data_IF_587804912531
#
_entry.id   IF_587804912531
#
_cell.length_a   1.000
_cell.length_b   1.000
_cell.length_c   1.000
_cell.angle_alpha   90.00
_cell.angle_beta   90.00
_cell.angle_gamma   90.00
#
_symmetry.space_group_name_H-M   'P 1'
#
loop_
_entity.id
_entity.type
_entity.pdbx_description
1 polymer ?
#
# COMPACT_ATOMS: atom_id res chain seq x y z
N UNK A 1 -15.74 -4.72 28.94
CA UNK A 1 -16.84 -3.62 29.52
C UNK A 1 -17.86 -4.24 28.04
N UNK A 2 -19.23 -4.17 28.39
CA UNK A 2 -19.88 -4.80 27.17
C UNK A 2 -19.39 -3.67 25.98
N UNK A 3 -19.38 -2.66 25.62
CA UNK A 3 -18.93 -1.65 24.73
C UNK A 3 -17.67 -1.94 23.96
N UNK A 4 -16.52 -2.90 25.12
CA UNK A 4 -15.14 -3.15 23.92
C UNK A 4 -15.69 -4.52 23.73
N UNK A 5 -16.21 -5.40 24.07
CA UNK A 5 -16.92 -6.69 23.51
C UNK A 5 -16.98 -6.20 22.03
N UNK A 6 -17.71 -4.95 21.72
CA UNK A 6 -18.71 -4.53 20.32
C UNK A 6 -17.92 -4.23 19.78
N UNK A 7 -16.76 -3.44 20.19
CA UNK A 7 -16.08 -2.59 19.00
C UNK A 7 -14.76 -3.83 18.69
N UNK A 8 -14.42 -5.19 19.62
CA UNK A 8 -13.94 -5.77 18.66
C UNK A 8 -14.97 -6.61 17.73
N UNK A 9 -16.12 -7.08 18.11
CA UNK A 9 -16.60 -7.78 16.67
C UNK A 9 -17.06 -7.20 15.61
N UNK A 10 -17.05 -5.76 16.03
CA UNK A 10 -17.55 -5.20 14.71
C UNK A 10 -15.81 -4.71 13.69
N UNK A 11 -15.02 -4.43 14.14
CA UNK A 11 -13.33 -4.38 13.87
C UNK A 11 -13.12 -6.23 12.87
N UNK A 12 -13.81 -7.20 13.60
CA UNK A 12 -13.28 -8.24 12.86
C UNK A 12 -14.18 -8.35 12.06
N UNK A 13 -15.34 -8.10 11.85
CA UNK A 13 -16.23 -7.88 10.84
C UNK A 13 -15.99 -7.08 9.37
N UNK A 14 -15.36 -6.09 10.04
CA UNK A 14 -14.66 -5.01 8.94
C UNK A 14 -13.49 -5.66 8.32
N UNK A 15 -12.78 -6.26 8.72
CA UNK A 15 -11.02 -6.98 8.32
C UNK A 15 -11.75 -8.20 7.51
N UNK A 16 -12.93 -9.25 8.42
CA UNK A 16 -13.09 -10.08 7.35
C UNK A 16 -13.85 -9.72 6.16
N UNK A 17 -14.73 -8.84 6.00
CA UNK A 17 -15.14 -7.84 4.52
C UNK A 17 -14.21 -7.80 3.85
N UNK A 18 -13.37 -7.14 4.38
CA UNK A 18 -12.21 -7.12 3.46
C UNK A 18 -12.23 -5.67 2.23
N UNK A 19 -12.34 -5.68 1.11
CA UNK A 19 -12.22 -4.19 0.26
C UNK A 19 -14.34 -4.32 0.44
N UNK A 20 -14.98 -5.37 0.65
CA UNK A 20 -16.32 -5.10 0.79
C UNK A 20 -16.51 -4.64 1.97
N UNK A 21 -16.10 -3.98 3.04
CA UNK A 21 -16.43 -3.24 4.60
C UNK A 21 -17.04 -1.92 4.09
N UNK A 22 -16.90 -1.54 3.07
CA UNK A 22 -17.58 -0.13 2.67
C UNK A 22 -18.67 -0.40 2.63
N UNK A 23 -19.75 -1.42 2.49
CA UNK A 23 -21.13 -2.06 2.71
C UNK A 23 -21.53 -1.56 4.43
N UNK A 24 -20.64 -1.59 5.07
CA UNK A 24 -21.49 -1.22 6.49
C UNK A 24 -20.72 0.07 6.71
N UNK A 25 -19.75 0.82 6.31
CA UNK A 25 -19.29 1.30 7.09
C UNK A 25 -19.29 2.94 5.55
N UNK A 26 -19.88 2.76 4.92
CA UNK A 26 -19.26 3.68 3.32
C UNK A 26 -18.05 3.61 2.59
N UNK A 27 -18.31 3.87 1.43
CA UNK A 27 -16.91 3.79 0.89
C UNK A 27 -16.29 5.52 0.88
N UNK A 28 -15.01 5.49 0.85
CA UNK A 28 -14.18 6.58 0.23
C UNK A 28 -13.71 5.63 -0.99
N UNK A 29 -13.82 6.17 -2.09
CA UNK A 29 -13.30 6.04 -3.32
C UNK A 29 -12.22 6.70 -3.61
N UNK A 30 -10.98 6.12 -3.51
CA UNK A 30 -9.49 7.26 -4.01
C UNK A 30 -8.84 6.15 -5.11
N UNK A 31 -9.04 6.68 -6.29
CA UNK A 31 -7.85 6.26 -7.06
C UNK A 31 -6.03 6.74 -6.77
N UNK A 32 -5.70 5.89 -7.14
CA UNK A 32 -4.06 6.42 -7.17
C UNK A 32 -3.12 6.28 -8.20
N UNK A 33 -2.60 7.07 -8.94
CA UNK A 33 -1.96 7.31 -10.23
C UNK A 33 -0.36 7.31 -9.87
N UNK A 34 0.55 6.76 -10.83
CA UNK A 34 1.79 7.34 -10.57
C UNK A 34 1.80 7.73 -11.65
N UNK A 35 2.38 8.67 -12.13
CA UNK A 35 3.21 9.11 -13.14
C UNK A 35 4.30 10.00 -13.33
N UNK A 36 5.44 9.19 -14.04
CA UNK A 36 6.57 9.76 -14.19
C UNK A 36 6.93 10.65 -15.40
N UNK A 37 7.60 11.90 -14.76
CA UNK A 37 8.26 13.35 -15.60
C UNK A 37 9.67 12.84 -15.81
N UNK A 38 10.28 13.62 -17.18
CA UNK A 38 11.34 13.97 -17.16
C UNK A 38 11.87 14.63 -16.48
N UNK A 39 12.84 14.76 -15.60
CA UNK A 39 13.38 15.81 -14.58
C UNK A 39 14.06 16.94 -15.21
N UNK A 40 13.95 17.40 -16.23
CA UNK A 40 14.64 18.41 -17.18
C UNK A 40 13.58 18.99 -17.53
N UNK A 41 12.66 18.58 -18.55
CA UNK A 41 11.90 19.02 -19.18
C UNK A 41 10.29 19.45 -18.15
N UNK A 42 9.92 18.31 -17.67
CA UNK A 42 8.91 17.88 -16.88
C UNK A 42 7.86 17.08 -17.87
N UNK A 43 8.77 16.63 -18.90
CA UNK A 43 7.98 15.98 -19.93
C UNK A 43 7.01 14.68 -19.24
N UNK A 44 6.06 13.88 -19.91
CA UNK A 44 5.54 12.93 -19.47
C UNK A 44 6.09 12.07 -19.72
N UNK A 45 6.60 10.69 -19.40
CA UNK A 45 7.57 9.43 -19.68
C UNK A 45 6.50 8.59 -19.76
N UNK A 46 5.53 8.42 -18.26
CA UNK A 46 4.93 7.02 -18.73
C UNK A 46 4.00 7.09 -17.63
N UNK A 47 2.59 6.76 -17.51
CA UNK A 47 1.57 6.87 -16.13
C UNK A 47 1.14 5.36 -15.91
N UNK A 48 0.97 4.78 -14.21
CA UNK A 48 0.30 3.93 -14.01
C UNK A 48 -0.98 4.11 -13.77
N UNK A 49 -2.12 3.40 -14.04
CA UNK A 49 -3.33 3.46 -12.92
C UNK A 49 -3.17 2.23 -12.02
N UNK A 50 -2.91 3.25 -10.42
CA UNK A 50 -2.78 2.39 -9.64
C UNK A 50 -4.11 1.63 -8.74
N UNK A 51 -4.25 0.89 -7.94
CA UNK A 51 -5.26 0.31 -7.34
C UNK A 51 -6.45 1.72 -6.40
N UNK A 52 -7.40 1.33 -6.98
CA UNK A 52 -8.76 2.07 -6.48
C UNK A 52 -8.49 1.27 -5.34
N UNK A 53 -9.15 2.29 -3.83
CA UNK A 53 -9.16 2.05 -2.87
C UNK A 53 -10.86 2.10 -2.18
N UNK A 54 -11.88 1.42 -1.62
CA UNK A 54 -13.06 2.05 -1.41
C UNK A 54 -13.32 2.04 0.13
N UNK A 55 -12.05 1.66 0.82
CA UNK A 55 -12.05 1.78 2.24
C UNK A 55 -12.24 3.27 3.00
N UNK A 56 -12.51 2.81 4.05
CA UNK A 56 -12.72 4.28 5.27
C UNK A 56 -11.24 4.47 5.94
N UNK A 57 -10.32 3.35 5.98
CA UNK A 57 -9.27 3.20 6.78
C UNK A 57 -8.33 2.24 5.87
N UNK A 58 -7.29 2.38 6.72
CA UNK A 58 -5.87 1.82 5.17
C UNK A 58 -5.87 0.06 5.88
N UNK A 59 -5.34 -0.73 4.78
CA UNK A 59 -5.61 -1.78 5.41
C UNK A 59 -5.10 -2.81 6.87
N UNK A 60 -3.65 -2.43 7.23
CA UNK A 60 -3.05 -2.30 8.37
C UNK A 60 -3.48 -1.54 9.32
N UNK A 61 -4.04 -0.21 9.25
CA UNK A 61 -4.63 0.39 10.11
C UNK A 61 -6.02 -0.63 10.72
N UNK A 62 -6.81 -1.18 9.86
CA UNK A 62 -7.68 -2.05 10.15
C UNK A 62 -7.73 -3.07 10.59
N UNK A 63 -6.82 -4.01 10.39
CA UNK A 63 -6.01 -5.15 11.02
C UNK A 63 -5.31 -4.82 12.55
N UNK A 64 -4.62 -3.74 12.31
CA UNK A 64 -3.53 -3.65 13.63
C UNK A 64 -4.46 -3.17 14.66
N UNK A 65 -5.58 -2.54 14.58
CA UNK A 65 -6.40 -1.61 15.41
C UNK A 65 -6.76 -2.21 16.85
N UNK A 66 -6.99 -3.25 17.26
CA UNK A 66 -7.52 -3.87 18.03
C UNK A 66 -6.05 -4.06 18.95
N UNK A 67 -5.08 -4.63 18.14
CA UNK A 67 -3.83 -5.13 18.71
C UNK A 67 -2.98 -3.85 19.27
N UNK A 68 -2.99 -2.92 18.56
CA UNK A 68 -2.05 -1.46 18.85
C UNK A 68 -3.06 -1.06 20.42
N UNK A 69 -4.17 -0.88 19.93
CA UNK A 69 -5.75 -0.59 21.26
C UNK A 69 -4.99 -1.25 22.78
N UNK A 70 -5.30 -2.41 22.37
CA UNK A 70 -5.16 -3.40 23.87
C UNK A 70 -3.86 -3.27 24.16
N UNK A 71 -2.99 -2.96 23.85
CA UNK A 71 -1.40 -2.70 23.77
C UNK A 71 -0.97 -0.89 24.74
N UNK A 72 -2.18 -0.40 24.41
CA UNK A 72 -1.98 1.20 24.59
C UNK A 72 -1.10 1.74 23.67
N UNK A 73 -0.53 1.42 22.83
CA UNK A 73 -0.26 1.91 21.30
C UNK A 73 -1.32 2.57 20.94
N UNK A 74 -0.61 3.47 19.96
CA UNK A 74 -0.99 4.51 18.88
C UNK A 74 -2.44 3.47 17.74
N UNK A 75 -3.70 3.55 18.21
CA UNK A 75 -4.43 2.65 17.87
C UNK A 75 -4.54 2.84 15.99
N UNK A 76 -4.25 4.19 15.50
CA UNK A 76 -4.37 4.23 14.03
C UNK A 76 -3.12 4.73 13.27
N UNK A 77 -2.44 5.30 12.17
CA UNK A 77 -1.48 5.19 11.59
C UNK A 77 -1.46 6.45 10.63
N UNK A 78 -2.40 6.10 10.03
CA UNK A 78 -2.60 6.99 9.15
C UNK A 78 -1.91 7.68 8.16
N UNK A 79 -1.46 6.76 7.23
CA UNK A 79 -0.32 6.96 6.42
C UNK A 79 -0.34 7.66 4.69
N UNK A 80 0.14 8.35 4.47
CA UNK A 80 -0.23 8.99 3.05
C UNK A 80 -0.45 7.65 1.93
N UNK A 81 -1.31 7.99 0.96
CA UNK A 81 -1.51 7.01 -0.06
C UNK A 81 -0.41 6.24 -0.83
N UNK A 82 0.14 7.13 -0.75
CA UNK A 82 1.41 6.13 -1.14
C UNK A 82 2.89 6.67 -0.61
N UNK A 83 3.59 5.71 -0.23
CA UNK A 83 5.21 5.37 0.34
C UNK A 83 6.08 6.18 -0.28
N UNK A 84 7.18 6.29 0.15
CA UNK A 84 8.14 6.96 -0.86
C UNK A 84 8.85 5.82 -1.67
N UNK A 85 8.71 6.67 -3.23
CA UNK A 85 9.50 5.56 -3.57
C UNK A 85 10.73 5.14 -4.01
N UNK A 86 11.22 4.04 -4.28
CA UNK A 86 12.27 4.16 -4.90
C UNK A 86 12.97 3.17 -6.43
N UNK A 87 14.03 3.55 -6.84
CA UNK A 87 14.06 2.86 -8.12
C UNK A 87 15.86 2.38 -8.36
N UNK A 88 15.40 1.08 -9.10
CA UNK A 88 16.55 0.10 -8.99
C UNK A 88 17.59 0.71 -10.18
N UNK A 89 18.57 -0.07 -10.60
CA UNK A 89 19.37 0.57 -11.48
C UNK A 89 18.86 -0.16 -12.99
N UNK A 90 17.91 -0.84 -13.40
CA UNK A 90 16.89 -1.31 -14.17
C UNK A 90 15.73 -0.06 -14.82
N UNK A 91 15.32 0.71 -13.71
CA UNK A 91 14.22 1.51 -13.50
C UNK A 91 13.06 1.22 -13.40
N UNK A 92 13.04 0.20 -12.56
CA UNK A 92 12.00 -0.37 -11.94
C UNK A 92 11.49 0.35 -11.02
N UNK A 93 10.76 1.17 -10.38
CA UNK A 93 9.76 1.80 -9.31
C UNK A 93 9.59 0.71 -8.53
N UNK A 94 9.44 0.98 -7.62
CA UNK A 94 9.31 0.17 -6.02
C UNK A 94 8.58 1.26 -5.24
N UNK A 95 7.10 0.90 -4.75
CA UNK A 95 6.24 1.84 -3.88
C UNK A 95 5.36 1.10 -3.22
N UNK A 96 5.44 1.66 -2.06
CA UNK A 96 3.82 1.04 -1.10
C UNK A 96 2.73 1.59 -1.67
N UNK A 97 1.58 1.28 -1.28
CA UNK A 97 0.57 2.18 -1.63
C UNK A 97 -0.46 1.73 -0.15
N UNK A 98 -1.21 2.41 0.31
CA UNK A 98 -2.18 2.19 1.54
C UNK A 98 -3.32 0.87 1.57
N UNK A 99 -3.29 0.73 0.22
CA UNK A 99 -4.11 -0.65 -0.06
C UNK A 99 -3.37 -1.67 0.93
N UNK A 100 -2.04 -1.27 1.29
CA UNK A 100 -1.05 -2.51 1.98
C UNK A 100 -0.38 -3.28 1.26
N UNK A 101 -0.32 -3.05 -0.46
CA UNK A 101 0.62 -3.52 -0.74
C UNK A 101 2.02 -3.04 -1.69
N UNK A 102 2.85 -3.38 -1.62
CA UNK A 102 3.85 -2.89 -2.66
C UNK A 102 3.89 -3.39 -3.77
N UNK A 103 4.78 -2.31 -5.02
CA UNK A 103 4.05 -2.18 -6.29
C UNK A 103 5.69 -2.65 -6.97
N UNK A 104 6.17 -3.17 -7.76
CA UNK A 104 7.33 -2.94 -8.69
C UNK A 104 7.23 -2.37 -10.37
N UNK A 105 6.98 -1.29 -10.73
CA UNK A 105 6.27 -0.72 -11.91
C UNK A 105 7.75 -0.89 -12.94
N UNK A 106 7.62 -0.91 -13.80
CA UNK A 106 8.49 -0.42 -15.66
C UNK A 106 7.84 -0.72 -16.51
N UNK A 107 7.76 0.21 -17.26
CA UNK A 107 7.57 0.35 -18.69
C UNK A 107 8.39 -0.36 -19.37
N UNK A 108 7.95 -1.64 -20.03
CA UNK A 108 8.92 -2.74 -20.37
C UNK A 108 9.24 -1.91 -22.28
N UNK A 109 8.10 -1.79 -22.45
CA UNK A 109 7.63 -1.75 -24.02
C UNK A 109 7.85 -0.15 -24.93
N UNK A 110 7.95 0.43 -23.57
CA UNK A 110 8.21 1.91 -24.02
C UNK A 110 7.26 2.47 -24.44
N UNK A 111 5.73 2.15 -24.19
CA UNK A 111 4.45 2.97 -24.82
C UNK A 111 4.27 4.19 -23.88
N UNK A 112 4.65 4.08 -23.00
CA UNK A 112 4.37 5.13 -22.21
C UNK A 112 3.24 4.99 -20.84
N UNK A 113 2.67 3.33 -21.11
CA UNK A 113 1.43 3.00 -20.20
C UNK A 113 1.93 1.97 -19.27
N UNK A 114 2.55 1.77 -18.25
CA UNK A 114 2.39 0.73 -17.69
C UNK A 114 1.10 -0.08 -17.32
N UNK A 115 1.32 -1.50 -18.04
CA UNK A 115 -0.25 -2.44 -17.83
C UNK A 115 0.27 -3.54 -17.81
N UNK A 116 -0.66 -4.14 -17.29
CA UNK A 116 -0.52 -6.16 -17.60
C UNK A 116 0.68 -6.40 -16.61
N UNK A 117 0.52 -8.04 -16.33
CA UNK A 117 1.32 -8.98 -15.39
C UNK A 117 2.82 -8.78 -15.74
N UNK A 118 3.32 -8.20 -16.54
CA UNK A 118 4.41 -8.13 -17.77
C UNK A 118 5.22 -6.62 -17.09
N UNK A 119 4.66 -5.82 -16.60
CA UNK A 119 5.03 -4.18 -16.07
C UNK A 119 4.87 -4.12 -14.47
N UNK A 120 3.61 -4.89 -13.84
CA UNK A 120 3.34 -4.78 -12.79
C UNK A 120 3.77 -6.22 -11.74
N UNK A 121 4.51 -5.90 -11.20
CA UNK A 121 4.76 -7.08 -10.27
C UNK A 121 3.82 -6.40 -8.24
N UNK A 122 3.28 -7.28 -8.00
CA UNK A 122 2.68 -7.10 -6.73
C UNK A 122 3.25 -7.90 -5.23
N UNK A 123 3.86 -6.97 -4.44
CA UNK A 123 4.28 -7.74 -3.32
C UNK A 123 2.88 -7.65 -2.23
N UNK A 124 2.14 -8.47 -2.14
CA UNK A 124 1.05 -8.45 -1.10
C UNK A 124 1.20 -8.45 0.07
N UNK A 125 0.85 -7.77 1.29
CA UNK A 125 1.70 -7.57 2.80
C UNK A 125 0.31 -7.11 3.86
N UNK A 126 -0.86 -6.78 2.99
CA UNK A 126 -1.50 -6.20 4.03
C UNK A 126 -1.56 -5.28 5.12
N UNK A 127 0.12 -4.27 4.89
CA UNK A 127 0.34 -3.48 5.69
C UNK A 127 0.18 -2.04 5.56
N UNK A 128 0.37 -1.40 6.71
CA UNK A 128 0.76 0.07 6.83
C UNK A 128 2.10 1.21 6.46
N UNK A 129 2.47 1.14 5.54
CA UNK A 129 3.78 1.51 5.21
C UNK A 129 3.91 3.17 5.15
N UNK A 130 4.56 3.77 6.34
CA UNK A 130 4.64 5.12 6.62
C UNK A 130 5.57 5.65 5.46
N UNK A 131 6.01 6.58 5.65
CA UNK A 131 6.96 7.42 4.70
C UNK A 131 7.97 6.40 4.48
N UNK A 132 8.57 5.53 5.07
CA UNK A 132 9.65 4.51 4.52
C UNK A 132 9.71 3.93 3.67
N UNK A 133 10.26 3.96 2.84
CA UNK A 133 10.72 3.12 1.34
C UNK A 133 11.25 1.92 1.17
N UNK A 134 11.61 1.47 0.47
CA UNK A 134 11.85 -0.11 0.16
C UNK A 134 13.45 -0.10 0.68
N UNK A 135 14.07 -1.38 1.00
CA UNK A 135 15.41 -1.68 1.25
C UNK A 135 15.46 -2.36 0.20
N UNK A 136 16.49 -2.51 -0.66
CA UNK A 136 17.38 -3.68 -1.42
C UNK A 136 18.70 -3.68 -1.72
N UNK A 137 19.08 -5.06 -2.03
CA UNK A 137 20.16 -5.71 -1.94
C UNK A 137 20.19 -6.86 -3.29
N UNK A 138 21.39 -7.29 -3.71
CA UNK A 138 21.25 -8.02 -5.24
C UNK A 138 20.60 -9.49 -4.27
N UNK A 139 19.06 -9.92 -4.82
CA UNK A 139 18.37 -10.93 -4.36
C UNK A 139 17.52 -11.01 -3.28
N UNK A 140 17.65 -9.65 -3.01
CA UNK A 140 16.79 -9.01 -1.86
C UNK A 140 15.95 -7.44 -2.10
N UNK A 141 14.55 -7.77 -1.44
CA UNK A 141 13.69 -6.78 -1.34
C UNK A 141 13.20 -6.79 -0.09
N UNK A 142 13.33 -5.56 0.87
CA UNK A 142 13.16 -5.19 1.71
C UNK A 142 11.76 -4.47 1.93
N UNK A 143 10.95 -4.48 2.56
CA UNK A 143 9.94 -3.27 3.07
C UNK A 143 9.35 -3.26 4.36
N UNK A 144 9.24 -2.48 5.18
CA UNK A 144 9.10 -2.24 6.57
C UNK A 144 8.26 -1.12 6.60
N UNK A 145 6.88 -1.99 7.76
CA UNK A 145 5.68 -1.29 8.03
C UNK A 145 5.59 -1.19 9.26
N UNK A 146 4.48 -0.33 9.70
CA UNK A 146 3.97 -0.27 11.02
C UNK A 146 4.66 -1.37 12.06
N UNK A 147 3.79 -2.76 11.89
CA UNK A 147 4.12 -3.62 12.49
C UNK A 147 4.56 -4.98 12.46
N UNK A 148 5.49 -4.48 11.13
CA UNK A 148 6.68 -5.75 10.89
C UNK A 148 7.72 -5.62 9.89
N UNK A 149 8.42 -6.15 9.14
CA UNK A 149 9.72 -5.90 8.19
C UNK A 149 8.83 -7.33 7.39
N UNK A 150 8.41 -7.05 6.08
CA UNK A 150 9.02 -7.68 4.72
C UNK A 150 10.12 -8.15 4.13
N UNK A 151 10.16 -9.67 3.72
CA UNK A 151 10.92 -9.48 2.72
C UNK A 151 10.92 -10.78 1.67
N UNK A 152 11.77 -10.50 0.63
CA UNK A 152 11.46 -11.33 -0.56
C UNK A 152 12.65 -11.54 -1.61
N UNK A 153 12.53 -12.88 -2.41
CA UNK A 153 13.94 -12.96 -3.25
C UNK A 153 13.09 -12.12 -4.14
N UNK A 154 14.10 -11.18 -4.71
CA UNK A 154 14.09 -10.58 -5.90
C UNK A 154 14.75 -10.78 -6.85
#
# INVERSE_FOLDING_TARGET
>A
SIKGRMIHALNRLSVWLEDSNWLLWGSMTRTHDLVALDPETGKHLWTWQGPTSHRKCNYGDEDGFITRHDRGLRSVCCPTPWGQPRIDSAGTVYVANENGDVYALRDLDGNGNIDGESEVSVYRTKGTFPHSGTAHAPGLLVAVNFDGVFVWKS
#
